data_IF_016791364505
#
_entry.id   IF_016791364505
#
_cell.length_a   1.000
_cell.length_b   1.000
_cell.length_c   1.000
_cell.angle_alpha   90.00
_cell.angle_beta   90.00
_cell.angle_gamma   90.00
#
_symmetry.space_group_name_H-M   'P 1'
#
loop_
_entity.id
_entity.type
_entity.pdbx_description
1 polymer ?
#
# COMPACT_ATOMS: atom_id res chain seq x y z
N UNK A 1 12.24 2.17 14.64
CA UNK A 1 11.91 1.50 13.33
C UNK A 1 10.74 0.59 13.19
N UNK A 2 10.11 1.04 12.03
CA UNK A 2 8.85 0.23 12.07
C UNK A 2 8.80 -0.92 11.53
N UNK A 3 8.33 -1.91 11.52
CA UNK A 3 8.01 -3.33 10.81
C UNK A 3 6.96 -3.31 9.91
N UNK A 4 6.71 -4.12 9.51
CA UNK A 4 5.72 -4.33 8.05
C UNK A 4 4.21 -4.64 8.90
N UNK A 5 4.07 -5.06 9.72
CA UNK A 5 3.05 -5.17 10.25
C UNK A 5 2.45 -3.56 10.45
N UNK A 6 3.26 -2.79 10.95
CA UNK A 6 3.17 -1.36 11.09
C UNK A 6 2.67 -0.66 9.60
N UNK A 7 2.44 -1.12 8.60
CA UNK A 7 2.54 -0.75 7.31
C UNK A 7 0.86 -1.39 6.67
N UNK A 8 0.83 -2.20 7.45
CA UNK A 8 -0.95 -3.05 7.66
C UNK A 8 -2.38 -2.64 7.75
N UNK A 9 -3.07 -2.20 6.91
CA UNK A 9 -4.20 -1.64 6.47
C UNK A 9 -4.70 -2.37 6.93
N UNK A 10 -6.45 -2.40 6.30
CA UNK A 10 -7.15 -3.51 6.51
C UNK A 10 -6.78 -4.54 5.54
N UNK A 11 -7.68 -6.12 5.24
CA UNK A 11 -7.07 -7.50 5.36
C UNK A 11 -7.65 -7.04 3.43
N UNK A 12 -6.69 -7.33 3.23
CA UNK A 12 -6.95 -7.65 1.48
C UNK A 12 -8.06 -8.06 0.55
N UNK A 13 -8.75 -7.44 -0.39
CA UNK A 13 -9.85 -8.27 -1.12
C UNK A 13 -9.41 -8.90 -2.87
N UNK A 14 -8.54 -9.10 -2.54
CA UNK A 14 -7.75 -9.56 -4.10
C UNK A 14 -7.86 -11.25 -3.79
N UNK A 15 -8.21 -11.94 -5.17
CA UNK A 15 -8.22 -13.04 -5.55
C UNK A 15 -7.42 -13.52 -4.85
N UNK A 16 -7.46 -14.94 -4.29
CA UNK A 16 -5.87 -16.36 -4.68
C UNK A 16 -5.18 -16.14 -5.54
N UNK A 17 -4.09 -16.29 -5.39
CA UNK A 17 -2.65 -16.01 -6.37
C UNK A 17 -2.77 -14.60 -7.42
N UNK A 18 -3.53 -13.25 -6.89
CA UNK A 18 -3.31 -12.04 -7.78
C UNK A 18 -1.89 -11.58 -7.47
N UNK A 19 -1.02 -10.77 -8.30
CA UNK A 19 0.43 -10.63 -8.13
C UNK A 19 0.04 -9.54 -7.01
N UNK A 20 -0.67 -9.24 -6.94
CA UNK A 20 -0.74 -7.48 -6.09
C UNK A 20 -0.60 -8.14 -4.61
N UNK A 21 -0.90 -8.65 -4.13
CA UNK A 21 0.09 -9.54 -2.95
C UNK A 21 1.62 -9.74 -2.39
N UNK A 22 1.78 -9.54 -3.76
CA UNK A 22 3.37 -9.72 -4.04
C UNK A 22 4.09 -8.71 -3.88
N UNK A 23 3.01 -7.91 -4.52
CA UNK A 23 3.61 -5.83 -4.57
C UNK A 23 2.95 -5.78 -3.24
N UNK A 24 2.26 -5.57 -2.60
CA UNK A 24 2.00 -5.11 -1.61
C UNK A 24 3.45 -5.66 -0.41
N UNK A 25 3.25 -6.62 -0.40
CA UNK A 25 4.78 -7.15 0.71
C UNK A 25 6.09 -6.70 0.17
N UNK A 26 6.34 -6.25 -1.13
CA UNK A 26 7.68 -6.45 -1.61
C UNK A 26 7.12 -4.31 -1.13
N UNK A 27 6.55 -3.81 -1.32
CA UNK A 27 6.51 -2.61 -0.75
C UNK A 27 6.41 -1.91 0.82
N UNK A 28 5.48 -2.83 1.37
CA UNK A 28 6.02 -2.75 2.78
C UNK A 28 7.33 -3.09 3.26
N UNK A 29 8.26 -4.36 3.18
CA UNK A 29 9.14 -4.56 3.18
C UNK A 29 9.98 -3.32 2.71
N UNK A 30 10.37 -2.51 1.56
CA UNK A 30 11.06 -1.59 1.42
C UNK A 30 11.20 -0.45 1.95
N UNK A 31 9.91 -0.04 2.57
CA UNK A 31 9.57 0.56 3.42
C UNK A 31 10.41 0.86 4.72
N UNK A 32 9.97 -0.29 5.24
CA UNK A 32 11.09 -0.86 6.44
C UNK A 32 12.49 -1.13 6.36
N UNK A 33 13.25 -1.29 5.27
CA UNK A 33 14.19 -1.56 4.92
C UNK A 33 14.75 0.29 5.03
N UNK A 34 13.80 0.62 4.13
CA UNK A 34 14.67 2.71 4.03
C UNK A 34 14.64 3.45 5.18
N UNK A 35 13.74 2.54 6.40
CA UNK A 35 13.92 3.37 7.77
C UNK A 35 12.62 4.17 8.03
N UNK A 36 11.85 4.08 7.08
CA UNK A 36 10.39 5.22 6.90
C UNK A 36 9.49 4.31 8.20
N UNK A 37 8.87 5.46 8.60
CA UNK A 37 7.31 5.04 9.57
C UNK A 37 6.14 5.80 8.21
N UNK A 38 4.73 5.01 8.91
CA UNK A 38 3.83 5.37 8.56
C UNK A 38 3.18 6.50 8.25
N UNK A 39 3.53 7.24 9.28
CA UNK A 39 3.04 9.19 9.19
C UNK A 39 4.47 9.79 8.41
N UNK A 40 5.67 9.37 7.84
CA UNK A 40 6.49 10.12 7.06
C UNK A 40 6.70 9.38 5.78
N UNK A 41 5.14 9.04 5.13
CA UNK A 41 5.05 7.93 3.70
C UNK A 41 3.73 8.61 3.31
N UNK A 42 3.35 8.97 2.11
CA UNK A 42 2.24 9.32 1.21
C UNK A 42 2.27 8.64 -0.24
N UNK A 43 1.02 7.96 -0.17
CA UNK A 43 1.01 7.10 -0.98
C UNK A 43 -0.63 7.77 -2.02
N UNK A 44 -0.27 7.66 -3.56
CA UNK A 44 -0.74 7.71 -3.93
C UNK A 44 -1.41 6.74 -4.76
N UNK A 45 -3.30 6.65 -5.17
CA UNK A 45 -3.69 5.39 -5.81
C UNK A 45 -4.52 5.93 -7.02
N UNK A 46 -4.48 5.49 -8.22
CA UNK A 46 -5.97 5.44 -8.89
C UNK A 46 -7.18 4.31 -8.80
N UNK A 47 -8.22 4.19 -9.63
CA UNK A 47 -8.47 3.31 -9.76
C UNK A 47 -8.29 2.07 -10.13
N UNK A 48 -8.65 0.88 -9.60
CA UNK A 48 -8.63 -0.81 -9.79
C UNK A 48 -8.12 -1.68 -9.21
N UNK A 49 -8.16 -2.65 -9.44
CA UNK A 49 -7.42 -3.70 -8.10
C UNK A 49 -6.14 -3.38 -7.55
N UNK A 50 -5.04 -2.53 -8.20
CA UNK A 50 -4.38 -2.09 -7.38
C UNK A 50 -4.19 -0.92 -6.80
N UNK A 51 -5.45 -0.39 -7.03
CA UNK A 51 -5.59 0.93 -6.31
C UNK A 51 -6.21 0.71 -4.91
N UNK A 52 -6.92 -0.21 -4.77
CA UNK A 52 -7.57 -0.42 -3.47
C UNK A 52 -6.73 -0.88 -2.52
N UNK A 53 -5.16 -0.78 -2.85
CA UNK A 53 -4.01 -0.61 -2.17
C UNK A 53 -3.99 0.15 -1.14
N UNK A 54 -4.56 1.20 -1.41
CA UNK A 54 -4.83 2.27 -0.41
C UNK A 54 -5.57 1.58 1.07
N UNK A 55 -6.28 1.22 0.99
CA UNK A 55 -7.30 0.67 2.22
C UNK A 55 -6.02 -0.30 3.01
N UNK A 56 -5.02 -0.94 2.82
CA UNK A 56 -4.37 -2.10 2.72
C UNK A 56 -2.95 -1.96 3.41
N UNK A 57 -2.38 -0.74 2.91
CA UNK A 57 -1.31 0.02 2.99
C UNK A 57 -1.63 0.95 4.69
N UNK A 58 -1.35 0.82 5.52
CA UNK A 58 -1.08 1.57 6.81
C UNK A 58 -0.32 3.17 6.24
N UNK A 59 -0.42 3.83 5.90
CA UNK A 59 0.29 5.23 5.71
C UNK A 59 -0.37 6.22 5.29
N UNK A 60 -0.02 7.70 4.95
CA UNK A 60 -0.97 8.74 4.06
C UNK A 60 -1.30 7.88 2.99
N UNK A 61 -2.58 8.24 2.85
CA UNK A 61 -2.95 7.45 1.31
C UNK A 61 -3.84 8.61 0.32
N UNK A 62 -3.95 8.27 -0.47
CA UNK A 62 -5.26 8.73 -1.33
C UNK A 62 -5.67 7.90 -2.51
N UNK A 63 -7.18 7.72 -2.24
CA UNK A 63 -7.68 6.96 -3.64
C UNK A 63 -8.41 8.05 -4.57
N UNK A 64 -7.17 8.66 -5.66
CA UNK A 64 -7.95 9.31 -6.75
C UNK A 64 -8.59 8.71 -7.58
N UNK A 65 -8.92 9.76 -8.41
CA UNK A 65 -9.48 9.30 -10.13
C UNK A 65 -8.68 8.19 -10.90
N UNK A 66 -9.64 7.89 -11.62
CA UNK A 66 -9.50 6.69 -12.74
C UNK A 66 -8.10 7.32 -13.78
N UNK A 67 -7.05 7.18 -13.79
CA UNK A 67 -5.88 7.49 -14.49
C UNK A 67 -5.30 9.07 -13.73
N UNK A 68 -5.59 9.42 -12.29
CA UNK A 68 -5.53 11.02 -11.96
C UNK A 68 -4.65 10.83 -10.83
N UNK A 69 -3.97 9.92 -10.50
CA UNK A 69 -3.15 9.85 -9.27
C UNK A 69 -1.87 10.12 -9.43
N UNK A 70 -1.55 11.00 -10.73
CA UNK A 70 -0.41 11.93 -10.72
C UNK A 70 -0.97 13.11 -11.76
#
# INVERSE_FOLDING_TARGET
MSTIQDFSGYTPTWCPGCGDWGIGIALKTSLVQLGYDPSSVMAVFGIGCSGNMNDFLNAYAIHSLHGRAI
#
